data_IF_602770296658
#
_entry.id   IF_602770296658
#
_cell.length_a   1.000
_cell.length_b   1.000
_cell.length_c   1.000
_cell.angle_alpha   90.00
_cell.angle_beta   90.00
_cell.angle_gamma   90.00
#
_symmetry.space_group_name_H-M   'P 1'
#
loop_
_entity.id
_entity.type
_entity.pdbx_description
1 polymer ?
#
# COMPACT_ATOMS: atom_id res chain seq x y z
N UNK A 1 3.70 14.00 -8.77
CA UNK A 1 3.32 12.95 -7.76
C UNK A 1 2.31 13.53 -6.68
N UNK A 2 1.37 12.76 -6.40
CA UNK A 2 0.46 13.26 -5.11
C UNK A 2 0.82 12.16 -4.28
N UNK A 3 1.65 12.87 -3.59
CA UNK A 3 1.37 12.95 -1.92
C UNK A 3 0.26 12.98 -1.10
N UNK A 4 -0.19 12.09 -0.44
CA UNK A 4 -1.80 12.31 0.24
C UNK A 4 -1.17 12.30 1.70
N UNK A 5 -1.39 13.11 2.58
CA UNK A 5 -0.65 13.55 3.53
C UNK A 5 -1.37 12.57 4.70
N UNK A 6 -0.93 11.72 5.35
CA UNK A 6 -1.51 10.92 6.05
C UNK A 6 -1.03 11.58 8.08
N UNK A 7 -1.64 11.95 8.72
CA UNK A 7 -1.35 12.62 10.26
C UNK A 7 -0.92 11.06 10.91
N UNK A 8 0.51 10.94 11.00
CA UNK A 8 0.97 9.39 11.97
C UNK A 8 0.56 9.95 13.28
N UNK A 9 -0.06 9.49 14.66
CA UNK A 9 -0.10 10.37 16.13
C UNK A 9 1.29 9.87 16.89
N UNK A 10 2.37 9.01 16.26
CA UNK A 10 3.42 8.81 16.67
C UNK A 10 4.66 8.89 15.47
N UNK A 11 5.26 10.07 15.88
CA UNK A 11 6.46 11.76 15.26
C UNK A 11 6.56 10.98 14.04
N UNK A 12 7.16 12.08 13.29
CA UNK A 12 7.48 11.87 11.90
C UNK A 12 7.86 11.41 11.59
N UNK A 13 7.10 10.08 10.66
CA UNK A 13 6.93 8.66 10.10
C UNK A 13 6.91 9.12 8.37
N UNK A 14 8.36 9.29 7.56
CA UNK A 14 8.35 9.81 6.21
C UNK A 14 7.72 8.44 5.48
N UNK A 15 6.68 7.96 5.51
CA UNK A 15 6.33 7.01 4.86
C UNK A 15 5.53 7.67 3.32
N UNK A 16 6.42 6.79 2.32
CA UNK A 16 5.93 7.15 0.73
C UNK A 16 4.72 6.27 0.60
N UNK A 17 3.80 7.08 0.46
CA UNK A 17 2.41 5.89 0.22
C UNK A 17 2.15 5.90 -0.97
N UNK A 18 1.91 4.99 -1.95
CA UNK A 18 1.31 4.75 -3.33
C UNK A 18 -0.09 4.71 -3.29
N UNK A 19 -0.78 5.25 -3.96
CA UNK A 19 -2.06 5.26 -4.19
C UNK A 19 -2.75 4.71 -5.46
N UNK A 20 -3.40 3.42 -4.98
CA UNK A 20 -4.02 2.58 -5.89
C UNK A 20 -5.47 2.57 -5.82
N UNK A 21 -5.71 3.71 -6.91
CA UNK A 21 -6.71 3.80 -7.19
C UNK A 21 -7.23 3.01 -8.87
N UNK A 22 -6.82 2.98 -9.32
CA UNK A 22 -7.39 2.30 -10.71
C UNK A 22 -7.56 0.82 -10.28
N UNK A 23 -8.90 0.57 -11.19
CA UNK A 23 -9.24 -0.87 -11.06
C UNK A 23 -7.80 -2.03 -10.87
N UNK A 24 -6.61 -1.91 -12.08
CA UNK A 24 -5.95 -2.69 -12.55
C UNK A 24 -4.95 -2.38 -11.38
N UNK A 25 -4.53 -1.39 -10.52
CA UNK A 25 -3.70 -1.23 -9.47
C UNK A 25 -3.85 -1.92 -8.37
N UNK A 26 -5.58 -1.94 -8.15
CA UNK A 26 -6.22 -2.41 -7.21
C UNK A 26 -6.31 -3.75 -6.87
N UNK A 27 -6.68 -4.35 -8.55
CA UNK A 27 -5.91 -5.81 -8.78
C UNK A 27 -5.08 -6.26 -8.45
N UNK A 28 -4.03 -5.58 -8.73
CA UNK A 28 -2.40 -6.19 -8.92
C UNK A 28 -1.67 -5.63 -7.54
N UNK A 29 -2.53 -4.70 -7.01
CA UNK A 29 -1.61 -4.07 -6.06
C UNK A 29 -0.34 -4.56 -5.17
N UNK A 30 -0.03 -5.63 -4.27
CA UNK A 30 1.50 -5.83 -4.22
C UNK A 30 1.91 -6.90 -5.26
N UNK A 31 1.20 -7.24 -5.66
CA UNK A 31 1.59 -8.46 -6.47
C UNK A 31 2.84 -8.16 -7.32
N UNK A 32 3.40 -9.80 -7.80
CA UNK A 32 4.97 -9.36 -8.38
C UNK A 32 5.75 -8.33 -7.67
N UNK A 33 5.57 -7.90 -6.64
CA UNK A 33 6.95 -7.09 -6.08
C UNK A 33 7.65 -8.59 -4.84
N UNK A 34 9.05 -7.63 -5.24
CA UNK A 34 9.82 -8.64 -4.50
C UNK A 34 10.23 -8.26 -3.11
N UNK A 35 9.73 -7.30 -2.79
CA UNK A 35 9.82 -6.53 -1.39
C UNK A 35 9.13 -4.94 -1.52
N UNK A 36 9.24 -4.69 -0.26
CA UNK A 36 8.37 -3.41 0.02
C UNK A 36 9.15 -3.03 0.92
N UNK A 37 9.36 -1.85 1.09
CA UNK A 37 10.54 -0.89 1.56
C UNK A 37 9.78 -0.73 3.09
N UNK A 38 10.40 -0.19 4.04
CA UNK A 38 9.94 -0.08 6.09
C UNK A 38 9.04 1.02 5.60
N UNK A 39 9.61 2.03 4.69
CA UNK A 39 8.88 3.41 4.23
C UNK A 39 7.99 3.42 3.57
N UNK A 40 7.34 2.46 3.20
CA UNK A 40 6.50 2.40 1.88
C UNK A 40 4.68 2.06 2.39
N UNK A 41 3.89 2.18 1.80
CA UNK A 41 2.46 1.78 1.75
C UNK A 41 1.66 2.06 0.57
N UNK A 42 1.40 1.22 0.84
CA UNK A 42 -0.18 1.09 -0.26
C UNK A 42 -1.37 1.35 -0.12
N UNK A 43 -2.17 2.56 -0.28
CA UNK A 43 -2.97 3.04 -0.30
C UNK A 43 -4.28 2.50 -1.53
N UNK A 44 -4.84 1.35 -0.84
CA UNK A 44 -6.20 0.77 -1.99
C UNK A 44 -7.20 1.72 -1.79
N UNK A 45 -7.76 2.11 -2.66
CA UNK A 45 -8.87 3.31 -2.53
C UNK A 45 -10.21 3.01 -3.88
N UNK A 46 -10.85 2.73 -3.79
CA UNK A 46 -11.86 1.96 -2.74
C UNK A 46 -11.61 0.59 -2.86
N UNK A 47 -11.60 0.34 -0.99
CA UNK A 47 -11.32 -0.93 -1.10
C UNK A 47 -12.81 -1.84 -0.65
N UNK A 48 -12.86 -3.22 -1.14
CA UNK A 48 -13.59 -3.53 -1.14
C UNK A 48 -13.50 -4.76 -0.53
N UNK A 49 -11.86 -5.85 -0.93
CA UNK A 49 -12.06 -6.45 -0.35
C UNK A 49 -10.49 -6.36 -0.76
N UNK A 50 -9.72 -7.21 0.06
CA UNK A 50 -8.07 -7.81 -0.41
C UNK A 50 -7.80 -9.08 -0.75
N UNK A 51 -7.27 -9.35 -1.45
CA UNK A 51 -6.65 -10.83 -2.07
C UNK A 51 -5.09 -11.09 -1.24
N UNK A 52 -4.81 -11.82 -0.39
CA UNK A 52 -3.45 -12.18 -0.36
C UNK A 52 -2.93 -13.48 -0.86
N UNK A 53 -3.64 -13.56 -2.16
CA UNK A 53 -2.94 -14.88 -2.54
C UNK A 53 -2.15 -14.53 -3.71
N UNK A 54 -0.69 -15.63 -3.80
CA UNK A 54 0.22 -15.03 -4.59
C UNK A 54 1.04 -14.07 -4.34
N UNK A 55 0.73 -13.70 -2.97
CA UNK A 55 1.88 -12.85 -2.06
C UNK A 55 3.55 -13.72 -2.30
N UNK A 56 4.52 -12.58 -2.18
CA UNK A 56 5.80 -12.89 -2.20
C UNK A 56 6.92 -12.63 -0.89
N UNK A 57 5.88 -11.72 -0.03
CA UNK A 57 6.07 -11.83 1.28
C UNK A 57 4.83 -11.55 2.22
N UNK A 58 4.71 -11.41 3.32
CA UNK A 58 4.19 -11.40 4.79
C UNK A 58 3.91 -9.67 4.55
N UNK A 59 2.55 -8.94 4.69
CA UNK A 59 2.22 -8.00 4.32
C UNK A 59 1.24 -7.85 5.78
N UNK A 60 1.26 -6.33 6.46
CA UNK A 60 0.61 -6.01 7.40
C UNK A 60 -0.66 -5.00 6.77
N UNK A 61 -1.84 -5.46 7.22
CA UNK A 61 -2.95 -4.80 6.30
C UNK A 61 -4.03 -3.70 7.72
N UNK A 62 -4.27 -2.55 7.25
CA UNK A 62 -4.92 -1.83 8.01
C UNK A 62 -6.26 -1.25 7.85
#
# INVERSE_FOLDING_TARGET
MKYTHIEVSNGPLDLNIELAASFRKRFLGLMFRKQMPEDHALLLVPCNAIHTFSMRFPIDVV
#
